data_IF_287286601133
#
_entry.id   IF_287286601133
#
_cell.length_a   1.000
_cell.length_b   1.000
_cell.length_c   1.000
_cell.angle_alpha   90.00
_cell.angle_beta   90.00
_cell.angle_gamma   90.00
#
_symmetry.space_group_name_H-M   'P 1'
#
loop_
_entity.id
_entity.type
_entity.pdbx_description
1 polymer ?
#
# COMPACT_ATOMS: atom_id res chain seq x y z
N UNK A 1 19.24 4.79 -7.38
CA UNK A 1 19.70 4.73 -6.30
C UNK A 1 18.35 4.08 -5.50
N UNK A 2 19.10 2.76 -5.54
CA UNK A 2 17.58 1.87 -4.89
C UNK A 2 17.62 2.07 -3.46
N UNK A 3 16.20 2.13 -2.85
CA UNK A 3 15.71 2.33 -1.39
C UNK A 3 14.82 1.29 -0.82
N UNK A 4 14.87 1.17 -0.23
CA UNK A 4 13.78 -0.32 0.35
C UNK A 4 13.26 0.15 1.95
N UNK A 5 11.89 0.99 1.60
CA UNK A 5 11.46 0.79 3.07
C UNK A 5 10.38 0.15 3.33
N UNK A 6 10.22 -0.79 4.75
CA UNK A 6 9.24 -1.18 5.44
C UNK A 6 8.41 -0.77 6.37
N UNK A 7 6.97 -0.65 6.66
CA UNK A 7 6.49 -0.13 7.52
C UNK A 7 5.68 -1.18 7.97
N UNK A 8 5.81 -1.77 9.63
CA UNK A 8 5.34 -3.01 10.19
C UNK A 8 4.80 -2.23 11.30
N UNK A 9 3.48 -2.82 11.74
CA UNK A 9 2.48 -1.94 12.62
C UNK A 9 1.53 -3.58 13.16
N UNK A 10 1.13 -3.71 14.04
CA UNK A 10 0.20 -4.74 14.79
C UNK A 10 -0.91 -4.14 15.22
N UNK A 11 -1.17 -2.84 15.14
CA UNK A 11 -2.18 -1.86 15.58
C UNK A 11 -3.01 -0.73 14.88
N UNK A 12 -2.91 -0.95 13.22
CA UNK A 12 -3.41 -0.16 12.72
C UNK A 12 -4.64 -0.51 12.10
N UNK A 13 -5.34 0.06 12.89
CA UNK A 13 -6.94 0.08 12.29
C UNK A 13 -7.25 0.32 10.36
N UNK A 14 -8.28 -0.13 10.18
CA UNK A 14 -8.34 0.06 8.39
C UNK A 14 -8.62 1.74 8.40
N UNK A 15 -8.72 2.47 8.79
CA UNK A 15 -9.08 4.08 8.21
C UNK A 15 -7.18 4.30 8.64
N UNK A 16 -6.72 3.92 9.25
CA UNK A 16 -5.14 4.40 9.93
C UNK A 16 -4.09 4.02 8.32
N UNK A 17 -4.65 2.17 8.34
CA UNK A 17 -4.16 2.26 6.95
C UNK A 17 -4.13 3.09 5.83
N UNK A 18 -5.36 3.38 5.39
CA UNK A 18 -5.83 4.18 4.61
C UNK A 18 -5.22 5.44 4.75
N UNK A 19 -5.04 6.36 5.60
CA UNK A 19 -4.11 7.38 6.34
C UNK A 19 -2.88 6.99 5.85
N UNK A 20 -2.37 6.13 6.03
CA UNK A 20 -1.06 5.69 5.65
C UNK A 20 -0.64 5.74 4.34
N UNK A 21 -1.50 4.91 3.56
CA UNK A 21 -1.06 5.15 2.20
C UNK A 21 -1.83 6.80 1.92
N UNK A 22 -2.52 6.91 2.52
CA UNK A 22 -2.82 8.54 1.55
C UNK A 22 -1.37 9.98 1.56
N UNK A 23 -1.04 9.73 2.73
CA UNK A 23 -0.10 10.39 3.36
C UNK A 23 1.54 9.73 2.50
N UNK A 24 1.51 8.75 2.44
CA UNK A 24 3.01 8.34 1.23
C UNK A 24 2.60 8.78 -0.30
N UNK A 25 1.18 9.30 -0.49
CA UNK A 25 0.81 9.41 -2.08
C UNK A 25 1.29 10.84 -2.29
N UNK A 26 0.70 11.79 -0.83
CA UNK A 26 1.05 13.03 -0.83
C UNK A 26 2.18 13.42 -0.81
N UNK A 27 3.06 12.60 -0.44
CA UNK A 27 4.43 12.53 -0.37
C UNK A 27 5.25 12.70 -1.74
N UNK A 28 4.43 11.36 -2.62
CA UNK A 28 5.26 11.19 -3.51
C UNK A 28 5.05 12.26 -4.27
N UNK A 29 3.70 13.14 -4.42
CA UNK A 29 3.48 13.80 -5.37
C UNK A 29 3.93 15.08 -5.31
N UNK A 30 4.11 15.61 -3.93
CA UNK A 30 4.61 16.70 -3.27
C UNK A 30 6.29 17.26 -3.81
N UNK A 31 7.02 15.55 -3.48
CA UNK A 31 8.81 15.88 -3.02
C UNK A 31 9.05 14.85 -4.58
N UNK A 32 8.15 14.19 -5.25
CA UNK A 32 8.99 13.00 -6.51
C UNK A 32 8.01 13.08 -7.76
N UNK A 33 7.12 14.40 -7.96
CA UNK A 33 6.35 14.07 -9.13
C UNK A 33 6.98 13.15 -10.26
N UNK A 34 8.22 13.21 -10.43
CA UNK A 34 8.95 12.83 -11.65
C UNK A 34 9.33 10.99 -11.32
N UNK A 35 8.79 10.50 -10.43
CA UNK A 35 9.79 9.32 -10.24
C UNK A 35 9.01 8.11 -9.73
N UNK A 36 9.38 6.99 -10.14
CA UNK A 36 8.27 5.79 -9.59
C UNK A 36 8.57 5.13 -8.58
N UNK A 37 7.22 5.66 -7.46
CA UNK A 37 7.70 4.93 -6.62
C UNK A 37 6.81 3.59 -6.26
N UNK A 38 7.21 2.41 -6.30
CA UNK A 38 6.36 1.49 -6.10
C UNK A 38 6.64 1.13 -4.26
N UNK A 39 4.92 0.87 -3.86
CA UNK A 39 4.70 0.74 -2.31
C UNK A 39 4.22 -0.63 -1.84
N UNK A 40 4.61 -2.02 -1.40
CA UNK A 40 3.89 -3.04 -0.91
C UNK A 40 3.67 -2.89 0.43
N UNK A 41 2.31 -3.31 0.34
CA UNK A 41 1.12 -3.04 1.82
C UNK A 41 0.88 -4.60 2.26
N UNK A 42 1.64 -5.43 3.33
CA UNK A 42 0.63 -6.16 3.78
C UNK A 42 -0.07 -6.22 4.70
N UNK A 43 -1.58 -6.54 4.29
CA UNK A 43 -2.15 -6.11 5.43
C UNK A 43 -2.90 -7.80 5.86
N UNK A 44 -2.57 -8.80 6.92
CA UNK A 44 -3.13 -10.06 6.74
C UNK A 44 -4.05 -10.07 7.07
N UNK A 45 -5.21 -9.02 7.96
CA UNK A 45 -6.00 -9.02 9.20
C UNK A 45 -7.15 -8.45 8.03
N UNK A 46 -6.69 -8.08 6.76
CA UNK A 46 -7.94 -7.24 5.77
C UNK A 46 -7.99 -8.24 4.68
N UNK A 47 -9.22 -8.62 4.37
CA UNK A 47 -9.64 -9.04 3.40
C UNK A 47 -9.41 -8.44 1.95
N UNK A 48 -9.40 -9.14 1.30
CA UNK A 48 -9.11 -8.60 -0.47
C UNK A 48 -10.05 -7.04 -0.56
N UNK A 49 -11.40 -7.28 -0.60
CA UNK A 49 -12.31 -6.39 -0.66
C UNK A 49 -11.53 -5.32 -0.19
N UNK A 50 -11.71 -5.50 1.09
CA UNK A 50 -11.66 -4.12 2.13
C UNK A 50 -10.21 -3.35 1.69
N UNK A 51 -9.47 -4.65 1.62
CA UNK A 51 -7.75 -3.81 0.67
C UNK A 51 -8.33 -3.03 -0.73
N UNK A 52 -9.03 -3.53 -1.12
CA UNK A 52 -9.34 -2.75 -2.87
C UNK A 52 -10.49 -1.32 -2.19
N UNK A 53 -11.14 -1.62 -1.29
CA UNK A 53 -11.63 -0.24 -0.77
C UNK A 53 -11.24 0.77 -0.40
N UNK A 54 -9.87 0.68 0.41
CA UNK A 54 -9.03 1.42 0.47
C UNK A 54 -8.18 2.06 -0.40
N UNK A 55 -7.76 0.98 -1.62
CA UNK A 55 -6.73 1.31 -2.42
C UNK A 55 -7.67 2.60 -3.45
N UNK A 56 -9.13 2.09 -3.73
CA UNK A 56 -9.75 2.61 -4.70
C UNK A 56 -10.17 4.28 -4.10
N UNK A 57 -10.18 4.28 -2.37
CA UNK A 57 -10.14 5.67 -1.72
C UNK A 57 -9.19 6.72 -1.60
N UNK A 58 -7.99 6.27 -2.79
CA UNK A 58 -6.82 7.05 -2.23
C UNK A 58 -6.33 8.13 -3.25
N UNK A 59 -6.55 9.57 -3.46
CA UNK A 59 -6.19 10.25 -4.56
C UNK A 59 -4.61 11.18 -4.24
N UNK A 60 -4.11 11.56 -5.69
CA UNK A 60 -5.07 10.72 -6.68
C UNK A 60 -4.29 9.14 -6.93
N UNK A 61 -5.45 8.53 -7.84
CA UNK A 61 -5.25 7.38 -7.67
C UNK A 61 -3.88 7.26 -8.17
N UNK A 62 -3.15 5.77 -7.94
CA UNK A 62 -1.91 5.17 -8.87
C UNK A 62 -1.80 4.44 -9.85
N UNK A 63 -0.97 5.12 -10.98
CA UNK A 63 -1.40 4.74 -12.00
C UNK A 63 -1.03 3.69 -13.01
N UNK A 64 -0.24 2.70 -12.36
CA UNK A 64 -0.21 1.16 -12.55
C UNK A 64 -1.08 1.05 -11.26
N UNK A 65 -2.71 0.36 -11.48
CA UNK A 65 -3.47 0.24 -10.56
C UNK A 65 -2.97 -0.87 -9.38
N UNK A 66 -3.71 -0.53 -8.23
CA UNK A 66 -2.92 -1.08 -7.14
C UNK A 66 -3.81 -3.05 -7.72
N UNK A 67 -2.17 -3.06 -7.44
CA UNK A 67 -2.55 -4.99 -7.40
C UNK A 67 -2.36 -5.82 -5.97
N UNK A 68 -3.87 -5.98 -5.65
CA UNK A 68 -3.95 -6.89 -4.66
C UNK A 68 -3.97 -7.86 -5.26
N UNK A 69 -2.69 -9.13 -4.68
CA UNK A 69 -2.45 -10.10 -4.36
C UNK A 69 -2.31 -10.84 -3.26
N UNK A 70 -3.01 -12.24 -3.22
CA UNK A 70 -3.02 -12.91 -2.32
C UNK A 70 -1.47 -13.64 -1.76
N UNK A 71 -0.60 -13.50 -1.18
CA UNK A 71 0.59 -14.14 -1.25
C UNK A 71 0.21 -15.51 -0.29
N UNK A 72 0.23 -16.39 -1.55
CA UNK A 72 0.58 -17.94 -1.09
C UNK A 72 1.80 -17.80 -0.41
N UNK A 73 1.78 -18.39 0.63
CA UNK A 73 3.17 -18.99 0.99
C UNK A 73 3.01 -20.32 1.08
N UNK A 74 3.54 -20.96 -0.08
CA UNK A 74 3.66 -22.01 -0.63
C UNK A 74 4.65 -23.14 0.73
N UNK A 75 3.73 -23.44 1.62
CA UNK A 75 4.07 -24.17 2.49
C UNK A 75 4.60 -25.81 1.79
N UNK A 76 6.37 -25.52 1.55
CA UNK A 76 6.95 -27.19 1.20
C UNK A 76 6.83 -27.66 2.51
N UNK A 77 6.21 -28.63 2.74
CA UNK A 77 6.51 -29.89 3.80
C UNK A 77 7.66 -30.21 3.67
#
# INVERSE_FOLDING_TARGET
MEVKVTIQSKALSKEEVRLLIQSIRDCEIKYFPNKEISIWIEVPELPTAECTEILASIKPPYKYGPSVGQIRFGGSA
#
